data_IF_752604167438
#
_entry.id   IF_752604167438
#
_cell.length_a   1.000
_cell.length_b   1.000
_cell.length_c   1.000
_cell.angle_alpha   90.00
_cell.angle_beta   90.00
_cell.angle_gamma   90.00
#
_symmetry.space_group_name_H-M   'P 1'
#
loop_
_entity.id
_entity.type
_entity.pdbx_description
1 polymer ?
#
# COMPACT_ATOMS: atom_id res chain seq x y z
N UNK A 1 -17.78 21.50 35.34
CA UNK A 1 -18.32 22.78 34.97
C UNK A 1 -17.71 23.17 33.39
N UNK A 2 -16.63 22.95 32.93
CA UNK A 2 -16.30 22.90 31.49
C UNK A 2 -17.72 22.24 30.57
N UNK A 3 -18.36 21.40 30.48
CA UNK A 3 -19.31 20.50 29.45
C UNK A 3 -20.62 21.35 30.13
N UNK A 4 -20.78 22.02 30.65
CA UNK A 4 -21.90 23.02 30.89
C UNK A 4 -22.24 24.39 30.05
N UNK A 5 -20.61 24.52 29.67
CA UNK A 5 -20.52 25.86 28.88
C UNK A 5 -20.44 25.84 27.54
N UNK A 6 -20.39 24.19 26.72
CA UNK A 6 -19.90 23.93 25.87
C UNK A 6 -21.51 23.33 25.16
N UNK A 7 -22.35 22.95 25.90
CA UNK A 7 -23.94 22.82 25.78
C UNK A 7 -24.79 24.19 25.80
N UNK A 8 -24.10 25.25 25.67
CA UNK A 8 -24.93 26.74 25.27
C UNK A 8 -25.14 26.96 23.68
N UNK A 9 -24.68 26.53 22.95
CA UNK A 9 -24.92 27.03 21.83
C UNK A 9 -25.58 25.63 21.13
N UNK A 10 -26.38 25.47 20.15
CA UNK A 10 -27.63 24.78 19.74
C UNK A 10 -26.56 24.01 18.39
N UNK A 11 -26.05 24.94 18.03
CA UNK A 11 -24.91 23.91 16.60
C UNK A 11 -23.80 23.02 16.96
N UNK A 12 -23.55 23.41 17.86
CA UNK A 12 -22.56 22.57 18.76
C UNK A 12 -22.96 21.14 18.83
N UNK A 13 -24.42 21.24 19.71
CA UNK A 13 -24.57 20.15 19.86
C UNK A 13 -25.30 18.64 18.82
N UNK A 14 -25.34 19.31 17.79
CA UNK A 14 -26.31 19.38 16.54
C UNK A 14 -25.08 18.36 15.71
N UNK A 15 -23.66 19.17 15.90
CA UNK A 15 -22.58 18.69 15.36
C UNK A 15 -22.18 17.35 15.98
N UNK A 16 -22.04 17.51 17.00
CA UNK A 16 -21.61 16.72 18.27
C UNK A 16 -22.28 15.30 17.88
N UNK A 17 -23.35 14.97 18.58
CA UNK A 17 -24.53 14.41 18.16
C UNK A 17 -24.69 13.59 16.67
N UNK A 18 -24.49 14.17 15.91
CA UNK A 18 -24.37 13.99 14.35
C UNK A 18 -23.19 13.05 14.18
N UNK A 19 -22.14 13.55 14.71
CA UNK A 19 -20.63 12.66 14.63
C UNK A 19 -20.62 11.56 15.66
N UNK A 20 -21.35 11.57 16.93
CA UNK A 20 -21.43 10.43 17.65
C UNK A 20 -22.66 9.60 17.19
N UNK A 21 -23.60 9.86 17.06
CA UNK A 21 -24.25 8.81 16.31
C UNK A 21 -24.05 8.08 15.08
N UNK A 22 -23.37 9.15 13.86
CA UNK A 22 -22.37 8.22 13.16
C UNK A 22 -21.79 7.43 13.41
N UNK A 23 -20.70 7.74 14.50
CA UNK A 23 -19.67 6.50 14.75
C UNK A 23 -20.44 5.42 15.64
N UNK A 24 -21.49 5.35 16.05
CA UNK A 24 -21.96 4.57 17.08
C UNK A 24 -23.10 3.80 15.35
N UNK A 25 -23.30 4.00 14.79
CA UNK A 25 -23.50 3.15 13.32
C UNK A 25 -22.56 2.56 13.22
N UNK A 26 -21.41 2.85 12.65
CA UNK A 26 -20.53 2.83 12.36
C UNK A 26 -20.16 1.29 12.98
N UNK A 27 -20.01 1.75 14.20
CA UNK A 27 -19.49 0.37 15.39
C UNK A 27 -20.17 -1.25 15.42
N UNK A 28 -21.53 -0.46 15.15
CA UNK A 28 -22.76 -1.62 15.26
C UNK A 28 -22.54 -2.15 13.91
N UNK A 29 -22.38 -1.39 12.57
CA UNK A 29 -22.16 -2.30 11.26
C UNK A 29 -21.07 -2.85 11.18
N UNK A 30 -19.47 -2.82 11.53
CA UNK A 30 -18.32 -3.08 11.93
C UNK A 30 -18.90 -4.82 12.85
N UNK A 31 -19.55 -4.54 13.74
CA UNK A 31 -19.83 -6.22 14.99
C UNK A 31 -20.67 -6.49 14.12
N UNK A 32 -21.90 -6.37 13.27
CA UNK A 32 -23.06 -7.27 13.00
C UNK A 32 -21.83 -7.95 11.62
N UNK A 33 -21.18 -6.91 11.04
CA UNK A 33 -20.30 -7.87 9.78
C UNK A 33 -19.15 -8.96 10.63
N UNK A 34 -18.89 -8.42 11.18
CA UNK A 34 -17.77 -9.27 12.24
C UNK A 34 -18.40 -10.78 12.23
N UNK A 35 -19.15 -10.28 13.18
CA UNK A 35 -20.48 -11.66 13.79
C UNK A 35 -21.08 -12.76 12.65
N UNK A 36 -20.96 -12.37 11.64
CA UNK A 36 -21.36 -12.84 10.44
C UNK A 36 -20.62 -13.34 9.73
N UNK A 37 -19.52 -12.66 9.46
CA UNK A 37 -17.96 -13.71 8.72
C UNK A 37 -17.31 -14.92 9.59
N UNK A 38 -17.48 -14.08 11.02
CA UNK A 38 -17.30 -15.51 12.10
C UNK A 38 -17.91 -16.45 12.62
N UNK A 39 -19.54 -16.33 11.83
CA UNK A 39 -20.16 -17.26 12.27
C UNK A 39 -20.24 -18.75 11.22
N UNK A 40 -19.85 -17.66 9.76
CA UNK A 40 -19.51 -18.13 8.52
C UNK A 40 -18.49 -19.34 8.78
N UNK A 41 -17.36 -18.64 9.44
CA UNK A 41 -15.94 -19.49 9.62
C UNK A 41 -16.12 -20.60 10.27
N UNK A 42 -16.48 -20.10 11.54
CA UNK A 42 -17.01 -21.68 12.54
C UNK A 42 -17.80 -22.72 12.22
N UNK A 43 -18.87 -22.65 11.36
CA UNK A 43 -19.74 -23.18 10.52
C UNK A 43 -18.80 -24.09 9.58
N UNK A 44 -18.45 -23.41 8.65
CA UNK A 44 -17.10 -24.00 7.88
C UNK A 44 -16.30 -24.55 8.73
N UNK A 45 -15.51 -24.30 10.22
CA UNK A 45 -14.78 -25.27 10.84
C UNK A 45 -15.62 -26.39 11.61
N UNK A 46 -16.51 -26.09 12.08
CA UNK A 46 -17.41 -27.09 12.70
C UNK A 46 -17.77 -28.56 11.73
N UNK A 47 -18.62 -27.75 10.43
CA UNK A 47 -19.26 -28.89 9.54
C UNK A 47 -19.18 -28.44 8.23
N UNK A 48 -18.08 -28.71 7.41
CA UNK A 48 -17.94 -27.86 6.15
C UNK A 48 -18.69 -28.30 5.16
N UNK A 49 -19.38 -29.43 5.59
CA UNK A 49 -20.44 -30.29 4.09
C UNK A 49 -21.72 -29.82 4.49
N UNK A 50 -22.16 -28.82 5.20
CA UNK A 50 -23.36 -28.30 5.63
C UNK A 50 -23.18 -26.57 5.50
N UNK A 51 -21.83 -25.93 5.49
CA UNK A 51 -21.90 -24.51 5.18
C UNK A 51 -22.79 -24.55 3.80
N UNK A 52 -23.45 -22.87 3.98
CA UNK A 52 -23.67 -22.43 2.93
C UNK A 52 -22.39 -21.99 2.05
N UNK A 53 -21.97 -21.05 2.30
CA UNK A 53 -20.46 -20.96 1.65
C UNK A 53 -20.38 -21.75 1.13
N UNK A 54 -20.08 -23.02 2.16
CA UNK A 54 -19.11 -24.31 0.72
C UNK A 54 -19.31 -24.72 -0.09
N UNK A 55 -20.89 -25.01 0.15
CA UNK A 55 -22.14 -25.34 -0.73
C UNK A 55 -22.12 -24.63 -2.16
N UNK A 56 -22.14 -23.57 -1.56
CA UNK A 56 -22.42 -22.29 -2.93
C UNK A 56 -21.06 -22.59 -3.84
N UNK A 57 -19.68 -22.57 -3.17
CA UNK A 57 -18.41 -22.63 -3.75
C UNK A 57 -18.64 -23.93 -4.87
N UNK A 58 -18.51 -24.63 -4.11
CA UNK A 58 -18.65 -26.26 -4.62
C UNK A 58 -19.50 -26.40 -5.87
N UNK A 59 -20.65 -26.18 -5.51
CA UNK A 59 -21.58 -25.61 -7.11
C UNK A 59 -20.99 -25.26 -8.15
N UNK A 60 -20.41 -23.73 -7.63
CA UNK A 60 -19.94 -23.07 -8.69
C UNK A 60 -18.68 -23.83 -9.43
N UNK A 61 -17.67 -24.23 -8.61
CA UNK A 61 -16.69 -25.15 -9.01
C UNK A 61 -16.95 -26.55 -9.69
N UNK A 62 -17.89 -26.88 -9.15
CA UNK A 62 -18.37 -28.12 -10.66
C UNK A 62 -19.29 -27.37 -11.91
N UNK A 63 -19.96 -26.17 -11.39
CA UNK A 63 -20.19 -25.59 -13.30
C UNK A 63 -19.00 -24.96 -13.80
N UNK A 64 -17.79 -24.26 -13.61
CA UNK A 64 -16.43 -23.62 -13.85
C UNK A 64 -15.99 -25.06 -14.22
N UNK A 65 -15.72 -26.00 -13.87
CA UNK A 65 -15.28 -27.63 -14.53
C UNK A 65 -16.12 -28.23 -15.48
N UNK A 66 -17.55 -27.98 -15.25
CA UNK A 66 -17.87 -28.86 -16.44
C UNK A 66 -17.96 -28.02 -17.48
N UNK A 67 -17.66 -26.70 -17.87
CA UNK A 67 -17.63 -25.48 -19.11
C UNK A 67 -16.42 -25.81 -19.53
N UNK A 68 -15.40 -26.11 -18.50
CA UNK A 68 -13.73 -26.14 -19.29
C UNK A 68 -13.23 -27.53 -18.21
N UNK A 69 -13.16 -28.80 -19.10
CA UNK A 69 -12.59 -29.79 -18.44
C UNK A 69 -10.90 -29.88 -18.42
N UNK A 70 -10.42 -29.42 -19.46
CA UNK A 70 -9.05 -29.43 -19.28
C UNK A 70 -8.21 -27.86 -18.65
N UNK A 71 -8.67 -26.92 -18.05
CA UNK A 71 -8.36 -26.16 -17.34
C UNK A 71 -7.57 -26.39 -16.11
N UNK A 72 -6.68 -26.57 -15.77
CA UNK A 72 -6.09 -25.97 -14.22
C UNK A 72 -6.45 -24.79 -13.95
N UNK A 73 -7.85 -25.00 -12.95
CA UNK A 73 -7.61 -23.96 -11.93
C UNK A 73 -7.19 -23.31 -11.39
N UNK A 74 -6.93 -21.95 -10.89
CA UNK A 74 -6.14 -21.79 -9.79
C UNK A 74 -6.76 -21.98 -8.98
N UNK A 75 -6.61 -22.67 -7.51
CA UNK A 75 -7.60 -22.07 -6.39
C UNK A 75 -8.05 -21.21 -5.98
N UNK A 76 -6.55 -20.08 -5.87
CA UNK A 76 -6.41 -18.75 -4.96
C UNK A 76 -7.20 -17.91 -5.55
N UNK A 77 -6.90 -17.78 -6.96
CA UNK A 77 -7.91 -16.90 -8.04
C UNK A 77 -9.26 -16.70 -8.12
N UNK A 78 -9.71 -18.53 -8.01
CA UNK A 78 -11.50 -18.62 -8.14
C UNK A 78 -11.77 -18.62 -6.35
N UNK A 79 -10.84 -18.55 -5.76
CA UNK A 79 -11.43 -18.26 -4.24
C UNK A 79 -12.04 -16.13 -4.02
N UNK A 80 -10.70 -16.00 -4.67
CA UNK A 80 -10.54 -14.47 -4.61
C UNK A 80 -12.40 -13.80 -5.36
N UNK A 81 -12.78 -14.87 -7.03
CA UNK A 81 -13.20 -14.28 -7.56
C UNK A 81 -14.70 -14.65 -6.90
N UNK A 82 -14.74 -15.63 -5.92
CA UNK A 82 -16.14 -16.13 -5.07
C UNK A 82 -15.97 -14.98 -3.58
N UNK A 83 -15.16 -14.68 -3.33
CA UNK A 83 -15.14 -13.55 -2.24
C UNK A 83 -15.69 -12.78 -2.77
N UNK A 84 -15.55 -12.42 -3.82
CA UNK A 84 -16.21 -10.68 -4.47
C UNK A 84 -17.45 -11.02 -4.65
N UNK A 85 -17.79 -11.61 -4.85
CA UNK A 85 -19.27 -12.20 -4.48
C UNK A 85 -20.07 -12.36 -3.63
N UNK A 86 -19.56 -12.44 -2.10
CA UNK A 86 -20.65 -12.69 -1.28
C UNK A 86 -21.07 -11.42 -0.46
N UNK A 87 -22.43 -11.57 -0.32
CA UNK A 87 -23.13 -10.39 0.02
C UNK A 87 -23.73 -10.62 1.40
N UNK A 88 -23.42 -9.28 2.24
CA UNK A 88 -24.16 -9.33 3.32
C UNK A 88 -25.16 -8.29 3.22
N UNK A 89 -26.47 -8.08 3.61
CA UNK A 89 -27.39 -7.62 3.29
C UNK A 89 -27.87 -7.03 2.11
N UNK A 90 -27.61 -7.10 1.00
CA UNK A 90 -27.45 -6.92 -0.37
C UNK A 90 -26.32 -5.93 -0.52
N UNK A 91 -25.33 -5.85 0.09
CA UNK A 91 -24.06 -5.49 -0.13
C UNK A 91 -22.90 -6.26 -0.61
N UNK A 92 -22.09 -5.98 -1.13
CA UNK A 92 -20.84 -6.89 -1.03
C UNK A 92 -19.65 -6.59 0.03
N UNK A 93 -19.52 -7.84 0.55
CA UNK A 93 -18.64 -7.25 2.25
C UNK A 93 -17.16 -6.60 1.82
N UNK A 94 -16.53 -7.26 0.44
CA UNK A 94 -15.42 -5.91 0.53
C UNK A 94 -15.60 -4.41 0.96
N UNK A 95 -16.66 -4.03 -0.27
CA UNK A 95 -17.08 -2.70 -0.33
C UNK A 95 -17.62 -2.41 1.07
N UNK A 96 -18.01 -2.93 1.75
CA UNK A 96 -19.24 -3.03 3.37
C UNK A 96 -17.86 -3.02 4.25
N UNK A 97 -16.80 -3.56 4.06
CA UNK A 97 -15.32 -3.41 5.22
C UNK A 97 -14.67 -2.51 4.65
N UNK A 98 -14.47 -1.65 2.82
CA UNK A 98 -13.56 -0.95 2.70
C UNK A 98 -14.50 0.48 3.39
N UNK A 99 -15.62 0.85 3.06
CA UNK A 99 -16.49 1.99 3.84
C UNK A 99 -16.36 1.80 5.41
N UNK A 100 -16.45 0.93 5.95
CA UNK A 100 -15.84 0.75 7.63
C UNK A 100 -14.47 1.57 7.74
N UNK A 101 -13.45 0.96 7.07
CA UNK A 101 -12.05 1.38 7.38
C UNK A 101 -12.02 3.33 7.12
N UNK A 102 -13.04 3.66 5.60
CA UNK A 102 -13.53 5.28 5.47
C UNK A 102 -13.89 5.56 6.48
N UNK A 103 -14.26 5.01 7.39
CA UNK A 103 -15.55 6.14 8.12
C UNK A 103 -15.03 6.79 9.09
N UNK A 104 -13.10 6.30 9.55
CA UNK A 104 -13.01 7.22 10.48
C UNK A 104 -12.54 8.40 9.75
N UNK A 105 -11.87 8.12 8.56
CA UNK A 105 -11.58 9.79 7.70
C UNK A 105 -12.82 10.15 7.74
N UNK A 106 -13.94 9.94 7.39
CA UNK A 106 -15.19 10.85 7.17
C UNK A 106 -15.29 11.45 8.84
N UNK A 107 -15.08 11.19 10.08
CA UNK A 107 -15.84 11.18 11.24
C UNK A 107 -14.36 12.76 11.33
N UNK A 108 -13.26 12.44 10.84
CA UNK A 108 -12.29 13.81 11.03
C UNK A 108 -12.25 14.63 10.14
N UNK A 109 -13.36 14.35 8.37
CA UNK A 109 -13.95 15.53 7.92
C UNK A 109 -15.13 16.29 8.59
N UNK A 110 -15.90 15.48 9.33
CA UNK A 110 -17.15 16.28 10.06
C UNK A 110 -16.44 16.85 10.81
N UNK A 111 -15.26 16.42 11.79
CA UNK A 111 -14.82 17.35 12.79
C UNK A 111 -14.33 18.77 12.11
N UNK A 112 -13.66 18.68 11.06
CA UNK A 112 -12.76 19.61 10.34
C UNK A 112 -14.26 21.25 9.80
N UNK A 113 -15.28 20.32 9.07
CA UNK A 113 -16.22 20.61 8.77
C UNK A 113 -17.09 21.45 10.00
N UNK A 114 -17.06 21.31 11.39
CA UNK A 114 -17.68 21.89 12.30
C UNK A 114 -16.49 22.60 12.73
N UNK A 115 -15.59 22.51 12.17
CA UNK A 115 -14.62 24.02 12.46
C UNK A 115 -14.44 25.02 11.45
N UNK A 116 -15.07 24.49 10.45
CA UNK A 116 -15.27 25.79 9.57
C UNK A 116 -16.51 26.68 10.13
N UNK A 117 -17.48 25.30 9.92
CA UNK A 117 -18.88 26.20 10.40
C UNK A 117 -18.77 27.71 11.69
N UNK A 118 -17.76 26.96 12.87
CA UNK A 118 -17.34 27.38 14.12
C UNK A 118 -16.89 28.53 13.75
N UNK A 119 -15.38 28.66 13.04
CA UNK A 119 -15.05 29.87 12.75
C UNK A 119 -15.85 30.89 11.57
N UNK A 120 -16.62 30.16 10.63
CA UNK A 120 -17.44 31.21 9.67
C UNK A 120 -18.52 31.66 11.10
N UNK A 121 -19.20 31.33 11.98
CA UNK A 121 -19.82 31.88 12.91
C UNK A 121 -19.60 32.90 14.10
N UNK A 122 -18.45 32.48 14.05
CA UNK A 122 -16.94 33.59 14.75
C UNK A 122 -16.88 35.15 13.96
N UNK A 123 -16.62 35.24 12.37
CA UNK A 123 -16.63 36.10 11.85
C UNK A 123 -18.17 37.24 11.79
N UNK A 124 -19.38 35.98 11.52
CA UNK A 124 -21.00 36.67 11.62
C UNK A 124 -21.16 37.22 13.32
N UNK A 125 -20.45 37.67 14.06
CA UNK A 125 -20.50 37.36 15.50
C UNK A 125 -19.87 38.54 15.73
N UNK A 126 -18.66 39.23 15.25
CA UNK A 126 -18.28 40.59 15.13
C UNK A 126 -18.72 41.61 15.06
N UNK A 127 -18.93 42.58 15.37
CA UNK A 127 -20.17 43.34 15.37
C UNK A 127 -18.90 44.93 15.41
N UNK A 128 -18.10 45.67 14.65
CA UNK A 128 -17.40 46.54 14.32
C UNK A 128 -17.48 47.64 15.38
N UNK A 129 -19.06 48.02 15.74
CA UNK A 129 -19.56 48.84 16.06
C UNK A 129 -19.55 48.69 17.91
N UNK A 130 -19.58 47.48 18.26
CA UNK A 130 -19.71 47.12 19.62
C UNK A 130 -19.02 46.05 19.68
N UNK A 131 -17.62 46.28 19.77
CA UNK A 131 -16.26 45.06 19.94
C UNK A 131 -16.75 44.27 21.94
N UNK A 132 -16.68 45.00 22.47
CA UNK A 132 -16.74 44.75 23.93
C UNK A 132 -18.21 43.52 24.00
N UNK A 133 -18.95 43.98 23.51
CA UNK A 133 -20.34 43.03 23.56
C UNK A 133 -20.51 41.91 22.70
N UNK A 134 -19.34 42.23 21.71
CA UNK A 134 -19.30 41.11 20.91
C UNK A 134 -17.97 39.56 21.06
N UNK A 135 -17.26 40.59 21.88
CA UNK A 135 -16.03 39.27 22.39
C UNK A 135 -16.66 38.03 23.05
N UNK A 136 -17.64 37.78 23.96
CA UNK A 136 -17.93 36.35 24.81
C UNK A 136 -18.81 35.51 23.79
N UNK A 137 -19.57 36.25 22.53
CA UNK A 137 -20.44 35.34 21.45
C UNK A 137 -19.04 35.10 20.16
N UNK A 138 -18.29 35.82 19.99
CA UNK A 138 -16.74 35.06 19.36
C UNK A 138 -16.16 34.32 19.99
N UNK A 139 -15.98 34.53 21.01
CA UNK A 139 -15.23 33.14 22.02
C UNK A 139 -15.78 32.51 21.93
N UNK A 140 -17.18 32.21 22.30
CA UNK A 140 -17.92 30.80 22.15
C UNK A 140 -18.10 29.99 20.98
N UNK A 141 -18.19 30.81 19.94
CA UNK A 141 -18.26 30.21 18.71
C UNK A 141 -16.75 29.76 18.20
N UNK A 142 -15.55 30.57 18.23
CA UNK A 142 -14.17 29.79 18.74
C UNK A 142 -14.05 28.10 19.37
N UNK A 143 -14.99 28.81 20.18
CA UNK A 143 -14.64 27.24 21.82
C UNK A 143 -15.60 26.04 20.84
N UNK A 144 -16.78 26.07 20.02
CA UNK A 144 -17.30 25.45 19.49
C UNK A 144 -16.69 25.17 18.32
N UNK A 145 -15.55 25.30 17.35
CA UNK A 145 -14.77 25.26 16.39
C UNK A 145 -13.54 24.08 16.78
N UNK A 146 -13.10 24.31 17.93
CA UNK A 146 -11.87 23.71 18.75
C UNK A 146 -12.55 22.05 19.28
N UNK A 147 -13.98 22.38 19.59
CA UNK A 147 -14.61 21.20 20.43
C UNK A 147 -15.39 20.12 19.19
N UNK A 148 -15.60 20.87 18.09
CA UNK A 148 -15.91 19.59 16.88
C UNK A 148 -15.25 18.79 16.82
N UNK A 149 -13.30 19.98 16.28
CA UNK A 149 -12.35 18.86 15.60
C UNK A 149 -11.97 17.77 16.50
N UNK A 150 -11.84 18.34 18.00
CA UNK A 150 -11.37 17.31 19.08
C UNK A 150 -12.36 16.25 19.17
N UNK A 151 -13.86 16.07 18.94
CA UNK A 151 -14.75 14.96 19.49
C UNK A 151 -14.46 14.56 18.19
N UNK A 152 -14.72 14.98 16.35
CA UNK A 152 -14.12 14.44 15.34
C UNK A 152 -12.33 13.20 15.47
N UNK A 153 -12.10 14.06 15.98
CA UNK A 153 -10.37 12.88 16.20
C UNK A 153 -10.73 12.28 17.18
N UNK A 154 -11.04 12.00 18.45
CA UNK A 154 -11.39 11.35 19.30
C UNK A 154 -12.56 9.81 18.24
N UNK A 155 -13.60 10.63 18.56
CA UNK A 155 -14.62 9.73 17.62
C UNK A 155 -13.95 8.28 16.36
N UNK A 156 -12.66 9.04 15.71
CA UNK A 156 -11.91 8.76 14.58
C UNK A 156 -10.64 7.68 15.22
N UNK A 157 -10.60 8.00 16.30
CA UNK A 157 -9.25 7.29 17.11
C UNK A 157 -10.56 5.61 17.25
N UNK A 158 -11.54 6.38 18.32
CA UNK A 158 -12.45 5.14 18.91
C UNK A 158 -12.43 4.13 17.68
N UNK A 159 -13.37 4.94 16.92
CA UNK A 159 -13.62 4.04 15.44
C UNK A 159 -12.96 2.66 15.14
N UNK A 160 -11.22 3.47 14.80
CA UNK A 160 -10.20 2.67 14.06
C UNK A 160 -9.99 1.52 15.27
N UNK A 161 -9.56 2.14 16.36
CA UNK A 161 -9.42 1.24 18.09
C UNK A 161 -10.76 -0.47 17.87
N UNK A 162 -11.96 0.14 17.46
CA UNK A 162 -13.16 -0.68 17.25
C UNK A 162 -12.78 -2.27 16.00
N UNK A 163 -12.24 -1.29 15.27
CA UNK A 163 -12.31 -2.10 14.11
C UNK A 163 -11.23 -2.61 13.61
N UNK A 164 -9.61 -1.99 14.77
CA UNK A 164 -8.81 -3.06 14.88
C UNK A 164 -8.90 -4.62 15.58
N UNK A 165 -10.20 -4.06 16.70
CA UNK A 165 -10.25 -5.34 17.45
C UNK A 165 -11.16 -6.08 17.35
N UNK A 166 -11.52 -5.99 16.06
CA UNK A 166 -13.16 -6.66 14.98
C UNK A 166 -12.78 -6.56 13.55
N UNK A 167 -11.40 -7.36 13.52
CA UNK A 167 -10.62 -7.27 12.23
C UNK A 167 -11.68 -7.77 11.26
N UNK A 168 -12.65 -7.37 10.82
CA UNK A 168 -13.35 -8.39 9.71
C UNK A 168 -12.73 -8.91 8.30
N UNK A 169 -11.81 -7.80 7.72
CA UNK A 169 -10.81 -8.24 6.69
C UNK A 169 -9.46 -9.74 7.14
N UNK A 170 -9.22 -9.62 8.08
CA UNK A 170 -8.54 -11.02 8.65
C UNK A 170 -9.34 -12.11 8.98
N UNK A 171 -10.50 -12.05 9.43
CA UNK A 171 -11.40 -13.10 9.45
C UNK A 171 -11.99 -13.60 8.21
N UNK A 172 -11.79 -12.26 6.88
CA UNK A 172 -12.66 -13.02 5.40
C UNK A 172 -11.37 -13.84 4.72
N UNK A 173 -9.83 -13.40 5.13
CA UNK A 173 -9.14 -14.13 4.86
C UNK A 173 -8.35 -15.27 5.13
N UNK A 174 -9.13 -15.56 6.34
CA UNK A 174 -9.42 -16.96 6.88
C UNK A 174 -10.39 -18.10 6.69
N UNK A 175 -11.14 -17.39 6.39
CA UNK A 175 -12.51 -17.89 5.99
C UNK A 175 -12.41 -18.29 4.32
N UNK A 176 -11.31 -17.49 3.53
CA UNK A 176 -11.04 -17.43 2.01
C UNK A 176 -9.95 -18.91 2.31
N UNK A 177 -9.19 -18.35 3.28
CA UNK A 177 -7.69 -19.54 2.91
C UNK A 177 -8.66 -21.08 3.33
N UNK A 178 -9.35 -21.08 4.52
CA UNK A 178 -10.38 -22.03 4.75
C UNK A 178 -10.89 -23.27 3.79
N UNK A 179 -11.52 -22.01 3.08
CA UNK A 179 -12.52 -22.35 1.80
C UNK A 179 -11.42 -22.54 0.44
N UNK A 180 -10.21 -22.31 0.61
CA UNK A 180 -9.48 -22.84 -0.74
C UNK A 180 -8.97 -24.05 0.15
N UNK A 181 -8.17 -24.36 1.27
CA UNK A 181 -7.81 -25.43 1.62
C UNK A 181 -9.11 -26.82 1.73
N UNK A 182 -9.77 -26.59 1.93
CA UNK A 182 -10.83 -27.68 1.91
C UNK A 182 -11.18 -28.12 0.30
N UNK A 183 -11.30 -27.06 -0.70
CA UNK A 183 -12.00 -27.59 -2.29
C UNK A 183 -10.60 -27.52 -2.32
N UNK A 184 -9.35 -27.46 -2.39
CA UNK A 184 -8.24 -27.89 -3.17
C UNK A 184 -8.17 -29.35 -2.42
N UNK A 185 -8.31 -30.23 -1.10
CA UNK A 185 -8.46 -31.28 -0.96
C UNK A 185 -9.42 -31.96 -1.79
N UNK A 186 -10.18 -31.53 -1.93
CA UNK A 186 -11.83 -32.19 -2.24
C UNK A 186 -11.72 -32.60 -3.72
N UNK A 187 -11.07 -31.44 -4.72
CA UNK A 187 -10.46 -31.56 -5.90
C UNK A 187 -9.41 -32.27 -6.08
N UNK A 188 -8.00 -32.67 -5.33
CA UNK A 188 -6.79 -33.09 -5.58
C UNK A 188 -7.42 -34.51 -5.08
N UNK A 189 -8.13 -35.36 -4.37
CA UNK A 189 -9.07 -36.44 -4.05
C UNK A 189 -10.30 -36.65 -5.58
N UNK A 190 -10.57 -35.96 -5.92
CA UNK A 190 -11.56 -36.39 -7.40
C UNK A 190 -10.22 -36.52 -8.65
N UNK A 191 -9.38 -35.71 -8.49
CA UNK A 191 -8.15 -35.88 -10.20
C UNK A 191 -7.65 -37.35 -9.02
N UNK A 192 -7.10 -37.71 -8.46
CA UNK A 192 -6.79 -39.59 -8.06
C UNK A 192 -7.58 -40.07 -8.39
N UNK A 193 -9.29 -40.14 -7.99
CA UNK A 193 -10.15 -41.18 -8.54
C UNK A 193 -10.23 -41.31 -9.59
N UNK A 194 -9.99 -40.11 -10.47
CA UNK A 194 -10.15 -40.34 -11.98
C UNK A 194 -8.71 -41.13 -12.85
N UNK A 195 -7.32 -40.71 -12.16
CA UNK A 195 -6.59 -41.32 -12.79
C UNK A 195 -6.59 -42.68 -12.21
N UNK A 196 -7.44 -43.33 -10.96
CA UNK A 196 -7.34 -45.15 -10.63
C UNK A 196 -8.20 -45.45 -11.57
N UNK A 197 -9.36 -44.79 -11.96
CA UNK A 197 -10.24 -45.16 -12.94
C UNK A 197 -9.73 -45.45 -14.23
N UNK A 198 -9.04 -44.03 -14.64
CA UNK A 198 -8.21 -44.37 -16.00
C UNK A 198 -7.14 -45.48 -16.42
N UNK A 199 -6.24 -45.82 -14.81
CA UNK A 199 -4.98 -46.85 -14.74
C UNK A 199 -5.76 -48.26 -14.42
N UNK A 200 -7.13 -48.36 -14.37
CA UNK A 200 -7.89 -49.67 -14.49
C UNK A 200 -8.37 -49.95 -15.72
N UNK A 201 -8.85 -49.28 -16.19
CA UNK A 201 -9.21 -49.32 -17.87
C UNK A 201 -7.98 -49.52 -19.00
N UNK A 202 -6.75 -49.12 -18.44
CA UNK A 202 -5.46 -49.31 -18.99
C UNK A 202 -5.25 -50.70 -18.64
N UNK A 203 -5.17 -50.93 -17.37
CA UNK A 203 -5.09 -52.49 -16.99
C UNK A 203 -5.78 -53.29 -17.68
N UNK A 204 -7.20 -52.92 -18.09
CA UNK A 204 -8.43 -53.88 -18.68
C UNK A 204 -8.34 -53.98 -19.92
N UNK A 205 -7.50 -53.15 -20.91
CA UNK A 205 -7.09 -53.10 -22.03
C UNK A 205 -5.80 -53.59 -22.55
N UNK A 206 -4.67 -53.58 -21.94
CA UNK A 206 -3.88 -54.41 -21.61
C UNK A 206 -3.90 -55.95 -21.49
N UNK A 207 -4.86 -56.41 -20.85
CA UNK A 207 -5.02 -57.64 -20.75
C UNK A 207 -6.26 -58.44 -21.93
N UNK A 208 -6.72 -57.72 -22.21
CA UNK A 208 -7.49 -57.96 -23.57
C UNK A 208 -6.42 -58.39 -24.40
N UNK A 209 -5.22 -57.02 -24.76
CA UNK A 209 -4.64 -57.14 -25.53
C UNK A 209 -3.72 -58.59 -25.24
N UNK A 210 -3.02 -58.81 -24.29
CA UNK A 210 -2.70 -60.21 -23.77
C UNK A 210 -3.63 -61.40 -24.17
N UNK A 211 -4.31 -61.30 -23.48
CA UNK A 211 -5.85 -62.44 -23.99
C UNK A 211 -5.51 -62.89 -25.78
N UNK A 212 -5.51 -61.52 -26.70
CA UNK A 212 -5.65 -61.54 -28.21
C UNK A 212 -4.21 -62.43 -28.32
N UNK A 213 -3.22 -61.77 -27.71
CA UNK A 213 -1.73 -62.52 -27.95
C UNK A 213 -1.91 -64.12 -27.95
N UNK A 214 -2.18 -64.51 -26.79
CA UNK A 214 -2.70 -65.75 -26.16
C UNK A 214 -3.28 -66.23 -27.66
N UNK A 215 -4.06 -66.00 -28.25
CA UNK A 215 -4.58 -66.70 -29.26
C UNK A 215 -4.36 -66.73 -30.30
N UNK A 216 -2.77 -65.89 -30.77
CA UNK A 216 -1.68 -65.95 -31.82
C UNK A 216 -0.98 -67.12 -31.09
N UNK A 217 -0.78 -67.56 -30.28
CA UNK A 217 -0.06 -68.97 -29.75
C UNK A 217 -0.71 -70.16 -30.58
N UNK A 218 -1.83 -69.82 -31.37
CA UNK A 218 -2.11 -71.17 -31.89
C UNK A 218 -2.08 -71.39 -33.42
N UNK A 219 -1.23 -70.73 -33.91
CA UNK A 219 -0.44 -70.96 -35.37
C UNK A 219 -0.01 -72.51 -35.44
N UNK A 220 0.23 -73.07 -34.52
CA UNK A 220 0.66 -74.31 -34.46
C UNK A 220 -0.79 -75.74 -35.27
N UNK A 221 -1.63 -75.23 -34.98
CA UNK A 221 -2.49 -76.22 -35.39
C UNK A 221 -2.98 -75.69 -36.89
N UNK A 222 -2.53 -74.67 -37.58
CA UNK A 222 -3.13 -74.23 -39.02
C UNK A 222 -2.39 -74.68 -39.89
N UNK A 223 -1.08 -75.37 -39.56
CA UNK A 223 -0.46 -76.32 -40.27
C UNK A 223 -0.30 -77.63 -40.28
N UNK A 224 -1.07 -77.71 -39.30
CA UNK A 224 -1.31 -79.41 -39.03
C UNK A 224 -2.47 -79.80 -40.36
N UNK A 225 -3.97 -79.10 -40.27
CA UNK A 225 -4.56 -79.11 -41.07
C UNK A 225 -4.63 -78.76 -42.74
N UNK A 226 -3.61 -78.38 -42.74
CA UNK A 226 -3.09 -77.90 -44.17
C UNK A 226 -2.86 -79.32 -45.36
N UNK A 227 -2.50 -80.41 -44.63
CA UNK A 227 -2.11 -81.54 -44.82
C UNK A 227 -3.17 -82.90 -44.69
N UNK A 228 -3.92 -82.47 -44.32
CA UNK A 228 -5.27 -83.48 -44.14
C UNK A 228 -6.10 -82.93 -45.46
N UNK A 229 -5.98 -81.24 -46.07
CA UNK A 229 -6.93 -80.49 -46.69
C UNK A 229 -6.82 -81.28 -47.87
N UNK A 230 -5.13 -81.89 -48.22
CA UNK A 230 -4.68 -82.35 -49.87
C UNK A 230 -5.39 -83.38 -49.87
N UNK A 231 -5.60 -84.48 -49.70
CA UNK A 231 -6.47 -85.69 -49.58
C UNK A 231 -7.89 -85.81 -49.88
N UNK A 232 -8.28 -84.90 -48.97
CA UNK A 232 -9.80 -84.64 -49.36
C UNK A 232 -10.01 -83.57 -50.90
N UNK A 233 -9.04 -82.98 -51.08
CA UNK A 233 -9.15 -82.20 -52.27
C UNK A 233 -9.29 -82.81 -53.80
N UNK A 234 -8.40 -84.06 -53.62
CA UNK A 234 -8.40 -84.72 -54.65
C UNK A 234 -9.58 -85.49 -54.92
N UNK A 235 -9.98 -85.96 -54.00
CA UNK A 235 -11.25 -86.81 -53.99
C UNK A 235 -13.04 -85.78 -54.26
N UNK A 236 -12.68 -84.37 -54.20
CA UNK A 236 -13.40 -83.76 -54.36
C UNK A 236 -13.58 -83.37 -55.87
N UNK A 237 -12.22 -83.17 -56.88
CA UNK A 237 -12.09 -83.13 -57.99
C UNK A 237 -12.86 -83.72 -59.23
N UNK A 238 -13.18 -85.52 -58.53
CA UNK A 238 -13.57 -86.44 -59.19
C UNK A 238 -15.86 -86.45 -59.32
N UNK A 239 -15.66 -85.79 -57.78
CA UNK A 239 -16.89 -85.72 -57.54
C UNK A 239 -17.28 -84.21 -58.53
N UNK A 240 -16.98 -83.22 -58.63
CA UNK A 240 -16.67 -81.64 -59.51
C UNK A 240 -17.25 -82.51 -60.96
N UNK A 241 -16.77 -83.25 -61.43
CA UNK A 241 -16.80 -83.62 -62.99
C UNK A 241 -18.32 -83.74 -63.23
N UNK A 242 -18.81 -84.73 -62.24
CA UNK A 242 -19.99 -84.99 -62.13
C UNK A 242 -21.48 -83.61 -62.26
N UNK A 243 -21.60 -82.60 -60.99
CA UNK A 243 -21.66 -81.60 -60.73
C UNK A 243 -21.49 -80.55 -61.92
N UNK A 244 -20.41 -80.32 -62.72
CA UNK A 244 -20.33 -79.83 -63.65
C UNK A 244 -21.25 -80.12 -64.85
N UNK A 245 -21.97 -80.93 -65.06
CA UNK A 245 -23.13 -81.20 -65.62
C UNK A 245 -24.64 -80.72 -65.35
N UNK A 246 -24.45 -79.75 -63.87
CA UNK A 246 -25.04 -79.12 -63.09
C UNK A 246 -25.19 -77.39 -63.62
N UNK A 247 -23.87 -76.92 -63.89
CA UNK A 247 -22.98 -75.82 -63.35
C UNK A 247 -23.65 -74.60 -64.14
N UNK A 248 -24.59 -74.86 -65.12
CA UNK A 248 -25.22 -73.65 -65.54
C UNK A 248 -25.69 -72.68 -64.35
N UNK A 249 -26.52 -72.91 -63.63
CA UNK A 249 -26.68 -71.85 -62.31
C UNK A 249 -25.59 -71.56 -61.50
N UNK A 250 -24.61 -72.57 -60.89
CA UNK A 250 -23.60 -71.88 -60.27
C UNK A 250 -23.29 -70.55 -61.19
N UNK A 251 -22.28 -71.23 -62.37
CA UNK A 251 -21.95 -69.36 -63.24
C UNK A 251 -22.32 -68.62 -62.99
N UNK A 252 -23.97 -68.98 -62.71
CA UNK A 252 -24.36 -67.41 -62.96
C UNK A 252 -24.29 -66.37 -61.54
N UNK A 253 -24.63 -67.63 -60.26
CA UNK A 253 -24.11 -67.12 -58.93
C UNK A 253 -22.74 -66.56 -58.84
N UNK A 254 -21.47 -66.71 -59.13
CA UNK A 254 -20.08 -66.84 -59.54
C UNK A 254 -19.86 -65.37 -60.27
N UNK A 255 -20.51 -65.42 -61.23
CA UNK A 255 -20.37 -64.06 -62.11
C UNK A 255 -21.11 -62.58 -61.45
N UNK A 256 -22.22 -63.09 -60.45
CA UNK A 256 -23.04 -62.08 -59.30
C UNK A 256 -21.85 -61.85 -58.37
N UNK A 257 -21.42 -62.51 -58.04
CA UNK A 257 -19.98 -62.57 -56.88
C UNK A 257 -18.80 -62.05 -57.26
N UNK A 258 -18.34 -62.05 -58.71
CA UNK A 258 -17.43 -61.82 -59.04
C UNK A 258 -17.40 -60.07 -59.44
N UNK A 259 -18.94 -59.57 -60.09
CA UNK A 259 -19.18 -58.33 -59.73
C UNK A 259 -19.75 -57.87 -58.70
N UNK A 260 -20.07 -58.49 -57.66
CA UNK A 260 -19.68 -57.73 -56.19
C UNK A 260 -18.56 -57.60 -55.87
N UNK A 261 -17.64 -58.73 -56.07
CA UNK A 261 -16.14 -58.51 -55.71
C UNK A 261 -15.24 -57.40 -56.54
N UNK A 262 -15.93 -57.16 -57.66
CA UNK A 262 -15.23 -55.77 -58.70
C UNK A 262 -15.67 -54.50 -57.95
N UNK A 263 -17.06 -54.77 -57.44
CA UNK A 263 -17.70 -53.01 -56.86
C UNK A 263 -16.77 -52.58 -55.64
N UNK A 264 -16.48 -54.10 -54.96
CA UNK A 264 -15.89 -53.79 -53.39
C UNK A 264 -14.53 -53.53 -53.51
N UNK A 265 -13.43 -53.85 -54.62
CA UNK A 265 -12.29 -53.30 -55.27
C UNK A 265 -12.62 -51.79 -55.82
N UNK A 266 -13.16 -51.93 -56.49
CA UNK A 266 -13.60 -50.47 -56.89
C UNK A 266 -14.00 -49.44 -55.48
N UNK A 267 -14.41 -49.36 -54.61
CA UNK A 267 -14.61 -49.01 -53.35
C UNK A 267 -13.68 -48.64 -52.09
N UNK A 268 -12.67 -49.99 -52.47
CA UNK A 268 -11.54 -50.11 -51.42
C UNK A 268 -10.45 -49.15 -52.62
N UNK A 269 -10.34 -49.36 -53.20
CA UNK A 269 -9.27 -48.42 -53.85
C UNK A 269 -9.64 -46.70 -53.53
N UNK A 270 -10.87 -46.63 -53.92
CA UNK A 270 -11.51 -45.15 -54.04
C UNK A 270 -11.16 -44.97 -52.47
N UNK A 271 -11.71 -45.27 -50.82
CA UNK A 271 -10.97 -44.84 -50.05
C UNK A 271 -9.33 -45.04 -49.82
N UNK A 272 -8.51 -46.06 -50.65
CA UNK A 272 -7.13 -45.61 -50.69
C UNK A 272 -6.88 -44.79 -50.84
N UNK A 273 -7.35 -44.06 -52.19
CA UNK A 273 -6.91 -42.73 -52.85
C UNK A 273 -7.26 -41.52 -51.91
N UNK A 274 -8.30 -41.40 -51.33
CA UNK A 274 -8.86 -40.60 -50.58
C UNK A 274 -8.22 -40.52 -48.94
N UNK A 275 -7.05 -41.43 -48.74
CA UNK A 275 -6.46 -41.74 -47.63
C UNK A 275 -5.41 -41.09 -47.83
N UNK A 276 -4.69 -41.51 -49.37
CA UNK A 276 -3.64 -40.38 -49.76
C UNK A 276 -3.68 -39.11 -50.01
N UNK A 277 -4.77 -38.96 -50.66
CA UNK A 277 -4.85 -37.48 -50.50
C UNK A 277 -5.02 -36.83 -49.28
N UNK A 278 -5.31 -37.18 -47.85
CA UNK A 278 -5.32 -36.85 -46.66
C UNK A 278 -3.52 -37.15 -46.14
N UNK A 279 -3.35 -37.86 -46.18
CA UNK A 279 -1.86 -37.98 -45.69
C UNK A 279 -0.68 -36.80 -46.38
N UNK A 280 -1.08 -36.78 -47.66
CA UNK A 280 -0.62 -35.19 -48.53
C UNK A 280 -0.85 -34.40 -47.73
N UNK A 281 -1.99 -33.66 -46.99
CA UNK A 281 -2.14 -32.69 -46.77
C UNK A 281 -1.95 -32.51 -45.42
N UNK A 282 -1.82 -33.85 -44.94
CA UNK A 282 -0.67 -33.71 -43.53
C UNK A 282 0.42 -33.22 -43.07
N UNK A 283 1.23 -33.56 -44.55
CA UNK A 283 2.76 -33.22 -44.30
C UNK A 283 2.71 -32.32 -44.53
N UNK A 284 1.93 -31.53 -45.21
CA UNK A 284 1.59 -29.92 -45.32
C UNK A 284 1.33 -29.39 -43.84
N UNK A 285 0.41 -29.56 -43.52
CA UNK A 285 0.24 -29.24 -42.03
C UNK A 285 1.58 -29.26 -40.91
N UNK A 286 2.21 -30.33 -41.48
CA UNK A 286 3.75 -30.44 -40.35
C UNK A 286 4.92 -29.68 -40.84
N UNK A 287 4.66 -29.61 -42.10
CA UNK A 287 5.56 -28.58 -42.25
C UNK A 287 5.28 -27.06 -41.43
N UNK A 288 3.66 -26.58 -41.53
CA UNK A 288 3.39 -25.39 -41.11
C UNK A 288 3.67 -25.09 -39.46
N UNK A 289 3.19 -26.42 -38.66
CA UNK A 289 3.21 -26.34 -37.19
C UNK A 289 4.88 -26.18 -37.08
N UNK A 290 6.12 -26.89 -37.49
CA UNK A 290 7.36 -26.44 -37.20
C UNK A 290 7.84 -25.64 -37.63
N UNK A 291 7.25 -24.58 -39.21
CA UNK A 291 7.54 -23.19 -39.48
C UNK A 291 7.31 -22.49 -38.14
N UNK A 292 5.97 -22.41 -37.36
CA UNK A 292 5.30 -21.52 -36.52
C UNK A 292 6.11 -21.85 -34.95
N UNK A 293 6.74 -23.30 -34.75
CA UNK A 293 7.15 -23.70 -33.79
C UNK A 293 8.58 -22.62 -33.24
N UNK A 294 9.65 -22.90 -35.05
CA UNK A 294 10.87 -22.18 -34.99
C UNK A 294 10.95 -20.87 -34.54
N UNK A 295 9.63 -19.89 -35.49
CA UNK A 295 9.66 -18.75 -35.17
C UNK A 295 8.93 -18.37 -33.73
N UNK A 296 8.83 -19.31 -33.04
CA UNK A 296 7.61 -19.05 -31.61
C UNK A 296 9.14 -19.23 -30.72
N UNK A 297 9.79 -20.46 -31.10
CA UNK A 297 11.09 -20.13 -30.43
C UNK A 297 12.29 -19.16 -30.29
N UNK A 298 12.23 -18.83 -31.83
CA UNK A 298 12.88 -17.61 -31.87
C UNK A 298 12.61 -16.45 -30.74
N UNK A 299 11.17 -15.86 -30.71
CA UNK A 299 10.13 -14.87 -30.14
C UNK A 299 10.69 -15.04 -28.47
N UNK A 300 10.47 -16.34 -27.81
CA UNK A 300 11.01 -16.82 -26.65
C UNK A 300 12.24 -16.12 -26.57
N UNK A 301 12.97 -16.76 -27.39
CA UNK A 301 14.65 -16.28 -26.96
C UNK A 301 14.64 -14.65 -26.82
N UNK A 302 14.42 -13.77 -28.05
CA UNK A 302 14.19 -12.44 -27.99
C UNK A 302 13.31 -11.95 -26.60
N UNK A 303 12.87 -12.62 -26.09
CA UNK A 303 11.69 -12.23 -24.88
C UNK A 303 12.65 -12.78 -23.30
N UNK A 304 13.56 -13.87 -23.54
CA UNK A 304 13.86 -13.76 -22.07
C UNK A 304 15.06 -13.36 -22.26
N UNK A 305 15.86 -12.94 -23.13
CA UNK A 305 17.16 -11.69 -23.28
C UNK A 305 16.38 -10.48 -23.00
N UNK A 306 15.26 -10.09 -23.16
CA UNK A 306 14.57 -8.77 -22.41
C UNK A 306 14.39 -8.92 -21.16
N UNK A 307 14.09 -9.63 -20.98
CA UNK A 307 13.70 -10.15 -19.41
C UNK A 307 14.97 -10.30 -18.48
N UNK A 308 16.35 -10.37 -19.05
CA UNK A 308 17.43 -10.45 -18.39
C UNK A 308 18.08 -8.92 -17.98
N UNK A 309 17.96 -8.38 -19.74
CA UNK A 309 17.86 -6.74 -19.55
C UNK A 309 17.10 -6.24 -18.57
N UNK A 310 15.72 -6.08 -18.23
CA UNK A 310 14.95 -5.86 -17.02
C UNK A 310 15.34 -6.26 -15.60
N UNK A 311 15.79 -7.34 -15.94
CA UNK A 311 16.27 -7.89 -14.07
C UNK A 311 17.30 -6.89 -13.63
N UNK A 312 18.28 -6.71 -14.80
CA UNK A 312 19.32 -6.29 -14.03
C UNK A 312 19.41 -4.60 -14.00
N UNK A 313 18.22 -3.76 -15.14
CA UNK A 313 18.41 -2.59 -14.86
C UNK A 313 17.34 -2.30 -13.53
N UNK A 314 16.46 -3.54 -12.76
CA UNK A 314 15.45 -3.51 -11.79
C UNK A 314 16.94 -3.59 -10.50
N UNK A 315 17.95 -4.50 -10.96
CA UNK A 315 18.95 -4.50 -9.56
C UNK A 315 19.92 -3.45 -9.71
N UNK A 316 20.11 -2.87 -10.72
CA UNK A 316 20.98 -1.56 -10.89
C UNK A 316 20.18 -0.51 -9.89
N UNK A 317 19.05 0.15 -9.84
CA UNK A 317 17.89 0.50 -9.60
C UNK A 317 17.84 0.35 -8.18
N UNK A 318 18.01 -0.66 -7.65
CA UNK A 318 17.96 -1.30 -6.22
C UNK A 318 18.78 -1.05 -5.77
N UNK A 319 20.25 -0.81 -5.82
CA UNK A 319 21.37 0.01 -5.92
C UNK A 319 21.57 1.40 -5.14
N UNK A 320 21.13 2.06 -6.59
CA UNK A 320 21.10 3.28 -6.64
C UNK A 320 19.73 4.01 -5.40
N UNK A 321 18.77 2.99 -5.22
CA UNK A 321 18.07 3.38 -4.01
C UNK A 321 18.96 3.02 -2.64
N UNK A 322 19.67 2.00 -2.63
CA UNK A 322 20.26 1.87 -1.33
C UNK A 322 21.42 2.91 -1.01
N UNK A 323 21.84 3.61 -2.43
CA UNK A 323 22.83 4.60 -1.81
C UNK A 323 21.97 6.11 -1.40
N UNK A 324 20.98 6.37 -2.38
CA UNK A 324 20.21 6.95 -1.88
C UNK A 324 19.19 6.95 -0.20
N UNK A 325 18.97 6.03 0.01
CA UNK A 325 18.94 6.01 1.79
C UNK A 325 19.82 6.13 2.86
N UNK A 326 21.02 5.79 2.28
CA UNK A 326 22.48 5.98 2.67
C UNK A 326 22.40 7.68 2.93
N UNK A 327 22.80 8.39 1.75
CA UNK A 327 22.59 9.46 1.53
C UNK A 327 21.89 10.43 2.86
N UNK A 328 20.23 10.16 2.19
CA UNK A 328 19.29 10.80 3.22
C UNK A 328 19.04 10.26 4.81
N UNK A 329 20.27 8.90 5.10
CA UNK A 329 20.29 9.15 6.32
C UNK A 329 21.59 10.02 7.27
N UNK A 330 22.58 9.85 6.08
CA UNK A 330 23.62 10.40 6.69
C UNK A 330 23.24 13.03 6.62
N UNK A 331 22.45 12.85 6.04
CA UNK A 331 21.74 14.35 5.86
C UNK A 331 21.15 14.31 7.23
N UNK A 332 19.99 13.87 7.14
CA UNK A 332 19.65 13.23 9.05
C UNK A 332 19.76 13.53 9.73
N UNK A 333 21.43 12.61 10.18
CA UNK A 333 22.32 12.63 11.21
C UNK A 333 23.04 14.21 11.36
N UNK A 334 23.39 14.69 10.02
CA UNK A 334 24.05 16.11 10.35
C UNK A 334 22.91 16.78 10.65
N UNK A 335 22.46 16.67 10.30
CA UNK A 335 20.69 17.95 10.62
C UNK A 335 20.18 17.95 11.87
N UNK A 336 20.53 16.80 12.65
CA UNK A 336 20.14 15.98 13.99
C UNK A 336 21.38 17.01 15.13
N UNK A 337 22.58 16.51 14.47
CA UNK A 337 23.81 17.24 15.13
C UNK A 337 23.67 18.65 15.14
N UNK A 338 23.52 19.50 14.04
CA UNK A 338 22.72 20.79 13.76
C UNK A 338 21.81 21.28 14.67
N UNK A 339 20.59 20.56 14.91
CA UNK A 339 19.94 20.95 15.83
C UNK A 339 20.71 20.98 16.86
N UNK A 340 21.51 20.27 17.59
CA UNK A 340 21.59 19.71 19.42
C UNK A 340 23.12 21.27 18.91
N UNK A 341 23.52 21.59 17.89
CA UNK A 341 24.78 22.39 18.27
C UNK A 341 24.06 23.85 18.75
N UNK A 342 22.70 24.31 17.80
CA UNK A 342 21.99 25.32 17.90
C UNK A 342 21.81 24.85 19.66
N UNK A 343 21.11 24.33 20.20
CA UNK A 343 20.20 24.32 21.19
C UNK A 343 21.61 24.81 22.27
N UNK A 344 22.74 23.74 22.04
CA UNK A 344 23.93 24.06 22.97
C UNK A 344 24.24 25.71 23.41
N UNK A 345 24.21 26.23 21.72
CA UNK A 345 24.27 27.65 21.57
C UNK A 345 23.40 28.58 22.46
N UNK A 346 21.72 28.34 22.17
CA UNK A 346 21.20 28.91 22.50
C UNK A 346 20.75 28.60 24.31
N UNK A 347 21.62 27.76 25.02
CA UNK A 347 21.59 27.73 26.03
C UNK A 347 22.52 28.78 26.68
N UNK A 348 24.25 28.62 25.86
CA UNK A 348 24.95 29.26 26.10
C UNK A 348 24.67 30.98 26.67
N UNK A 349 24.06 31.17 25.32
CA UNK A 349 23.20 32.61 25.48
C UNK A 349 22.62 33.14 26.08
N UNK A 350 21.53 32.16 26.88
CA UNK A 350 20.73 32.35 27.99
C UNK A 350 21.11 32.14 29.20
N UNK A 351 22.78 31.82 29.49
CA UNK A 351 23.51 32.13 30.51
C UNK A 351 23.92 33.37 30.65
N UNK A 352 24.82 33.65 29.46
CA UNK A 352 25.52 35.11 29.34
C UNK A 352 24.31 36.24 29.66
N UNK A 353 23.06 36.10 29.08
CA UNK A 353 22.25 37.01 29.21
C UNK A 353 21.82 37.21 30.90
N UNK A 354 21.72 35.72 31.79
CA UNK A 354 21.19 35.53 32.58
C UNK A 354 22.64 36.44 33.35
N UNK A 355 23.85 36.37 33.38
CA UNK A 355 24.97 36.80 34.11
C UNK A 355 24.80 38.38 33.58
N UNK A 356 24.68 38.75 32.44
CA UNK A 356 24.55 40.37 32.14
C UNK A 356 23.35 40.95 33.17
N UNK A 357 22.25 40.42 33.13
CA UNK A 357 21.06 41.03 34.06
C UNK A 357 21.68 41.45 35.29
N UNK A 358 22.44 40.17 35.99
CA UNK A 358 23.28 40.41 37.46
C UNK A 358 24.35 41.57 37.52
N UNK A 359 25.04 41.63 36.36
CA UNK A 359 25.89 42.84 36.64
C UNK A 359 25.01 43.93 36.17
N UNK A 360 24.20 43.83 35.71
CA UNK A 360 23.34 45.11 35.31
C UNK A 360 22.60 45.83 36.70
N UNK A 361 22.22 44.65 37.59
CA UNK A 361 21.68 44.47 38.60
C UNK A 361 22.31 45.51 39.79
N UNK A 362 24.22 44.56 39.88
CA UNK A 362 24.99 45.22 40.54
C UNK A 362 25.79 46.60 40.58
N UNK A 363 25.45 46.99 38.49
CA UNK A 363 25.61 48.44 38.64
C UNK A 363 24.71 49.20 39.29
N UNK A 364 23.79 49.49 38.72
CA UNK A 364 22.80 49.54 39.56
C UNK A 364 22.36 50.01 40.75
N UNK A 365 22.95 49.31 41.93
CA UNK A 365 23.00 49.30 43.18
C UNK A 365 24.13 50.12 43.40
N UNK A 366 25.27 50.39 42.71
CA UNK A 366 26.63 50.76 42.48
C UNK A 366 26.38 52.81 42.37
N UNK A 367 25.40 52.58 41.32
CA UNK A 367 25.24 54.37 41.06
C UNK A 367 24.24 54.24 42.21
N UNK A 368 23.51 54.00 42.81
CA UNK A 368 22.60 54.29 43.53
C UNK A 368 22.95 54.11 44.90
N UNK A 369 24.03 53.45 45.52
CA UNK A 369 24.91 53.70 46.66
C UNK A 369 25.65 55.04 46.32
N UNK A 370 26.69 55.60 45.17
CA UNK A 370 27.33 56.35 44.94
C UNK A 370 26.65 58.01 44.84
N UNK A 371 24.69 57.73 44.42
CA UNK A 371 24.43 59.05 43.95
C UNK A 371 24.00 59.24 45.50
N UNK A 372 23.60 58.17 46.64
CA UNK A 372 23.10 58.35 47.91
C UNK A 372 24.60 59.29 48.60
N UNK A 373 25.59 58.95 48.54
CA UNK A 373 27.18 59.35 49.28
C UNK A 373 27.21 60.52 48.67
N UNK A 374 26.96 61.09 47.44
CA UNK A 374 27.04 62.32 46.56
C UNK A 374 26.15 62.84 47.11
N UNK A 375 24.64 62.80 47.35
CA UNK A 375 23.47 63.54 47.93
C UNK A 375 24.08 63.89 49.91
N UNK A 376 24.87 62.99 50.60
CA UNK A 376 24.74 63.37 51.90
C UNK A 376 25.87 64.18 51.62
N UNK A 377 27.33 63.94 51.17
CA UNK A 377 28.16 65.04 50.41
C UNK A 377 27.96 66.44 50.53
N UNK A 378 26.65 66.59 49.27
CA UNK A 378 25.92 67.81 49.14
C UNK A 378 25.58 68.65 49.96
N UNK A 379 24.49 67.85 50.75
CA UNK A 379 23.60 68.06 52.47
C UNK A 379 24.80 68.46 53.24
N UNK A 380 26.41 67.94 53.21
CA UNK A 380 26.99 68.46 54.47
C UNK A 380 27.59 70.06 54.00
N UNK A 381 28.05 70.07 52.81
CA UNK A 381 28.18 70.90 52.06
C UNK A 381 27.09 72.27 52.53
N UNK A 382 25.89 71.56 52.15
CA UNK A 382 24.82 72.50 52.16
C UNK A 382 24.74 73.07 54.09
N UNK A 383 24.93 72.53 54.69
CA UNK A 383 25.11 72.55 56.48
C UNK A 383 26.16 73.91 56.56
N UNK A 384 27.53 73.14 56.06
CA UNK A 384 28.69 73.98 55.90
C UNK A 384 28.00 75.83 55.32
N UNK A 385 27.91 75.84 54.34
CA UNK A 385 27.21 76.84 53.87
C UNK A 385 26.32 77.92 54.70
N UNK A 386 25.10 77.21 54.97
CA UNK A 386 24.46 78.06 56.10
C UNK A 386 25.10 78.40 57.56
N UNK A 387 25.80 77.37 57.96
CA UNK A 387 27.14 78.06 59.05
C UNK A 387 27.66 78.93 58.40
N UNK A 388 28.29 78.84 57.31
CA UNK A 388 29.07 80.35 56.69
C UNK A 388 28.28 81.72 56.60
N UNK A 389 26.93 81.32 56.20
CA UNK A 389 26.07 82.18 55.88
C UNK A 389 25.15 82.91 56.75
N UNK A 390 25.44 82.10 58.36
CA UNK A 390 25.14 82.48 59.40
C UNK A 390 26.49 83.50 60.35
N UNK A 391 27.42 82.65 60.28
CA UNK A 391 28.70 83.35 60.47
C UNK A 391 29.38 84.76 60.18
N UNK A 392 28.53 85.25 58.18
CA UNK A 392 28.87 85.84 58.02
C UNK A 392 27.70 87.27 58.31
N UNK A 393 26.37 86.69 58.25
CA UNK A 393 25.40 87.28 59.00
C UNK A 393 25.56 87.63 60.32
N UNK A 394 26.00 87.27 61.43
CA UNK A 394 26.56 87.67 62.66
C UNK A 394 28.14 88.96 61.89
N UNK A 395 28.66 88.82 60.97
CA UNK A 395 29.71 89.81 60.95
C UNK A 395 29.48 90.85 59.83
N UNK A 396 28.30 90.79 59.49
CA UNK A 396 27.80 92.05 58.86
C UNK A 396 26.66 93.02 59.80
N UNK A 397 27.08 92.77 61.18
CA UNK A 397 26.35 93.62 62.21
C UNK A 397 27.36 94.40 62.65
N UNK A 398 28.40 94.41 62.24
CA UNK A 398 30.14 94.86 62.12
C UNK A 398 30.72 95.56 61.09
N UNK A 399 30.65 96.43 60.74
CA UNK A 399 32.05 97.43 59.92
C UNK A 399 31.89 96.46 58.74
N UNK A 400 31.60 97.44 57.34
CA UNK A 400 32.25 99.12 56.94
C UNK A 400 33.44 98.87 56.24
N UNK A 401 33.77 99.10 54.78
CA UNK A 401 34.68 99.58 54.05
C UNK A 401 36.42 99.41 53.41
N UNK A 402 35.92 98.81 52.94
CA UNK A 402 37.52 99.75 51.78
C UNK A 402 37.59 98.85 50.59
N UNK A 403 37.68 99.25 49.23
CA UNK A 403 38.00 99.34 47.93
C UNK A 403 39.16 98.05 47.53
N UNK A 404 39.23 97.70 46.17
CA UNK A 404 39.85 97.80 44.78
C UNK A 404 41.20 97.22 45.09
N UNK A 405 41.46 96.11 44.31
CA UNK A 405 42.58 96.11 43.40
C UNK A 405 42.53 95.08 41.89
N UNK A 406 42.76 95.34 41.10
CA UNK A 406 42.86 94.86 39.66
C UNK A 406 43.38 93.53 39.04
N UNK A 407 42.58 92.44 38.30
CA UNK A 407 43.52 91.36 37.38
C UNK A 407 44.43 91.88 37.04
N UNK A 408 45.34 90.94 36.81
CA UNK A 408 46.02 90.68 35.53
C UNK A 408 45.93 89.17 34.88
N UNK A 409 45.81 88.99 33.37
CA UNK A 409 46.25 87.59 32.69
C UNK A 409 47.11 87.44 33.04
N UNK A 410 47.13 86.06 32.89
CA UNK A 410 48.43 84.91 32.26
C UNK A 410 47.99 84.07 31.41
N UNK A 411 48.48 83.51 30.42
CA UNK A 411 48.41 83.23 29.37
C UNK A 411 48.39 81.70 29.05
N UNK A 412 47.52 80.76 28.21
CA UNK A 412 47.31 79.95 27.12
C UNK A 412 48.90 78.97 27.25
N UNK A 413 49.11 77.52 27.48
CA UNK A 413 49.85 76.72 26.87
C UNK A 413 48.97 75.12 26.69
N UNK A 414 48.42 75.46 25.25
CA UNK A 414 47.79 74.12 24.87
C UNK A 414 48.96 73.21 24.24
N UNK A 415 48.48 71.82 24.65
CA UNK A 415 48.93 70.50 24.28
C UNK A 415 48.11 69.89 23.34
N UNK A 416 48.12 69.47 22.21
CA UNK A 416 47.37 68.98 21.44
C UNK A 416 47.42 67.33 21.36
N UNK A 417 46.43 66.70 21.76
CA UNK A 417 46.40 65.42 21.01
C UNK A 417 45.08 64.75 20.34
N UNK A 418 45.44 64.43 18.98
CA UNK A 418 44.33 64.86 17.82
C UNK A 418 43.62 63.27 18.29
N UNK A 419 42.25 63.52 17.69
CA UNK A 419 41.39 62.75 17.42
C UNK A 419 41.04 62.13 16.07
N UNK A 420 41.40 60.67 16.19
CA UNK A 420 40.75 60.50 14.91
C UNK A 420 39.63 59.11 15.24
N UNK A 421 38.12 59.85 14.23
CA UNK A 421 37.65 58.86 14.26
C UNK A 421 37.41 58.04 12.68
N UNK A 422 36.73 57.13 12.80
CA UNK A 422 36.16 56.55 11.61
C UNK A 422 34.62 56.45 11.15
N UNK A 423 35.28 56.95 9.42
CA UNK A 423 33.89 57.04 9.07
C UNK A 423 33.99 56.38 7.87
N UNK A 424 32.60 55.33 7.73
CA UNK A 424 32.32 54.61 6.39
C UNK A 424 32.23 54.81 5.17
N UNK A 425 32.63 54.46 3.96
CA UNK A 425 31.79 53.92 3.41
C UNK A 425 32.36 52.75 2.08
N UNK A 426 31.26 52.49 1.40
CA UNK A 426 30.59 51.44 0.78
C UNK A 426 32.22 51.44 -0.71
N UNK A 427 31.83 50.24 -1.42
CA UNK A 427 31.51 49.79 -2.08
C UNK A 427 31.87 48.49 -3.09
N UNK A 428 30.88 47.60 -4.23
CA UNK A 428 30.76 46.32 -4.50
C UNK A 428 32.01 45.73 -5.26
N UNK A 429 32.25 44.17 -5.34
CA UNK A 429 32.09 43.13 -6.81
C UNK A 429 33.05 42.28 -6.71
N UNK A 430 31.91 41.51 -6.52
CA UNK A 430 32.29 39.84 -7.27
C UNK A 430 33.58 39.46 -7.93
N UNK A 431 33.60 38.38 -7.93
CA UNK A 431 34.10 37.26 -8.63
C UNK A 431 35.60 36.57 -8.92
N UNK A 432 35.34 35.21 -8.63
CA UNK A 432 36.70 34.38 -8.56
C UNK A 432 37.27 33.91 -7.60
N UNK A 433 37.85 32.42 -7.12
CA UNK A 433 37.68 31.05 -7.49
C UNK A 433 37.49 30.32 -6.57
N UNK A 434 36.74 29.27 -6.91
CA UNK A 434 36.61 27.51 -6.10
C UNK A 434 37.82 27.17 -6.76
N UNK A 435 38.83 26.35 -6.39
CA UNK A 435 39.80 25.52 -6.72
C UNK A 435 39.50 24.27 -6.39
N UNK A 436 39.21 23.18 -7.40
CA UNK A 436 38.86 21.94 -7.67
C UNK A 436 39.93 21.77 -7.44
N UNK A 437 40.29 20.07 -6.53
CA UNK A 437 41.17 19.13 -6.78
C UNK A 437 41.29 17.94 -5.68
N UNK A 438 40.35 16.99 -5.95
CA UNK A 438 40.82 15.49 -5.74
C UNK A 438 39.71 14.91 -5.88
N UNK A 439 39.66 14.57 -7.14
CA UNK A 439 38.83 13.40 -7.82
C UNK A 439 39.72 12.48 -8.93
N UNK A 440 40.61 11.85 -9.29
CA UNK A 440 40.60 10.66 -10.08
C UNK A 440 41.67 9.65 -9.12
N UNK A 441 41.66 8.17 -9.43
CA UNK A 441 41.50 7.64 -10.27
C UNK A 441 40.82 5.79 -9.23
N UNK A 442 39.65 5.59 -9.47
CA UNK A 442 39.67 3.76 -9.58
C UNK A 442 37.90 3.12 -9.70
#
# INVERSE_FOLDING_TARGET
MIMSTILKNPVTIIFLVLTIAYSIVKIVENKNLYIFINKELTDLNNNFKNSRIYINSKNTYNNYQAQNPYSDINMTSFIEELASDFKHKNKFIIEEIKNIKNSSSICILLGVLGTFVGLSMMLLSVDTNDIINSLPKTISSMQTAFTTSIFGIICSILINFIIKLNDCEHILIQLMLKLENILTCESTHIKSERLDLKIEEVKNTIKQISKSIEAIERFDKISKDLNDFNDEFINGIETLKGLLDGSRTSIKTFDQSVRKLDKQFSILNLKFNKMFDKYDNQDDINREILLEMKESSKNIYESSESQYKVKEYIRNLSSIFGLYERSVQDLLTKLIKHEDSILNTQKDVCTEQLSLDNSVKELSNIIDNTSNDIGEKLDMMFSYLDLYKEATNIKYSNSENYDNYIVPLIDEEIYEIEDESPKNQKSYAIIKNFGEDDLNDK
#
